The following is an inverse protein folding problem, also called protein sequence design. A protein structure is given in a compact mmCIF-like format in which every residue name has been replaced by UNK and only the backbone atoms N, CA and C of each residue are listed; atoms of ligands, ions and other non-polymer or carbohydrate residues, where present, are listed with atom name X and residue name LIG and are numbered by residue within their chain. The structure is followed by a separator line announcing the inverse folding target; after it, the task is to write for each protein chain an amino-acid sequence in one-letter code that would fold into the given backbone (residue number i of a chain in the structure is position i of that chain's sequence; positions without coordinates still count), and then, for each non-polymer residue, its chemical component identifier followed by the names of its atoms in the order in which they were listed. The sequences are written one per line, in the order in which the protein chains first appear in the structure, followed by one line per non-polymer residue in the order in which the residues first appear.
data_IF_932527224863
#
_entry.id   IF_932527224863
#
_cell.length_a   1.000
_cell.length_b   1.000
_cell.length_c   1.000
_cell.angle_alpha   90.00
_cell.angle_beta   90.00
_cell.angle_gamma   90.00
#
_symmetry.space_group_name_H-M   'P 1'
#
loop_
_entity.id
_entity.type
_entity.pdbx_description
1 polymer ?
#
# COMPACT_ATOMS: atom_id res chain seq x y z
N UNK A 1 67.12 1.23 17.21
CA UNK A 1 66.07 1.41 17.47
C UNK A 1 65.51 2.35 16.81
N UNK A 2 65.83 2.64 15.36
CA UNK A 2 64.55 3.56 14.88
C UNK A 2 63.38 3.09 14.26
N UNK A 3 63.06 2.01 13.29
CA UNK A 3 61.91 1.56 12.61
C UNK A 3 61.14 1.54 13.26
N UNK A 4 60.74 1.05 14.60
CA UNK A 4 59.55 0.70 15.54
C UNK A 4 59.06 2.50 15.69
N UNK A 5 59.95 3.06 16.14
CA UNK A 5 59.54 4.88 16.33
C UNK A 5 58.72 5.15 14.99
N UNK A 6 59.32 4.71 13.93
CA UNK A 6 58.24 5.45 12.50
C UNK A 6 57.57 4.74 12.04
N UNK A 7 56.88 3.43 12.82
CA UNK A 7 55.83 2.56 12.21
C UNK A 7 54.88 3.16 12.79
N UNK A 8 55.03 3.63 14.31
CA UNK A 8 53.94 3.61 15.54
C UNK A 8 53.76 5.22 14.78
N UNK A 9 54.17 6.57 14.84
CA UNK A 9 54.25 7.24 14.19
C UNK A 9 52.97 7.17 12.45
N UNK A 10 53.21 6.40 11.53
CA UNK A 10 52.57 6.25 10.90
C UNK A 10 51.03 5.82 10.98
N UNK A 11 51.19 5.04 12.04
CA UNK A 11 49.57 4.61 12.66
C UNK A 11 48.92 5.78 13.32
N UNK A 12 49.51 6.34 14.02
CA UNK A 12 49.21 7.75 14.57
C UNK A 12 48.94 8.49 13.60
N UNK A 13 49.46 8.85 12.54
CA UNK A 13 48.58 9.75 11.46
C UNK A 13 47.52 9.37 11.09
N UNK A 14 47.80 7.97 10.27
CA UNK A 14 46.59 7.17 9.56
C UNK A 14 45.23 7.20 10.57
N UNK A 15 45.26 7.36 12.01
CA UNK A 15 44.09 7.14 12.76
C UNK A 15 43.22 8.60 12.58
N UNK A 16 44.97 9.94 13.09
CA UNK A 16 44.17 11.37 13.19
C UNK A 16 43.64 11.34 11.83
N UNK A 17 44.06 10.98 10.39
CA UNK A 17 43.49 11.29 9.29
C UNK A 17 41.95 10.69 8.95
N UNK A 18 41.58 9.58 9.87
CA UNK A 18 40.42 9.10 8.90
C UNK A 18 39.18 9.93 10.33
N UNK A 19 39.52 10.03 11.77
CA UNK A 19 38.83 10.74 12.66
C UNK A 19 38.69 12.10 12.07
N UNK A 20 39.44 12.67 11.22
CA UNK A 20 39.26 13.99 10.09
C UNK A 20 37.99 14.20 9.45
N UNK A 21 38.35 12.79 8.83
CA UNK A 21 37.50 12.52 7.58
C UNK A 21 35.99 12.55 7.83
N UNK A 22 36.25 11.66 9.07
CA UNK A 22 35.10 11.50 9.70
C UNK A 22 33.89 12.85 10.23
N UNK A 23 34.65 13.50 10.95
CA UNK A 23 33.94 14.60 11.27
C UNK A 23 33.61 15.85 9.99
N UNK A 24 34.62 15.68 9.10
CA UNK A 24 34.15 16.07 8.26
C UNK A 24 32.98 16.07 6.74
N UNK A 25 33.20 14.75 6.92
CA UNK A 25 31.97 14.84 6.43
C UNK A 25 30.22 14.60 6.73
N UNK A 26 30.59 14.85 8.55
CA UNK A 26 28.88 14.85 9.27
C UNK A 26 28.96 16.54 9.36
N UNK A 27 30.22 17.27 8.87
CA UNK A 27 29.50 18.69 9.29
C UNK A 27 28.85 19.09 7.72
N UNK A 28 29.48 18.31 6.24
CA UNK A 28 29.10 18.59 5.38
C UNK A 28 27.36 18.55 4.87
N UNK A 29 27.69 17.03 5.96
CA UNK A 29 26.06 16.49 5.92
C UNK A 29 25.42 17.38 6.45
N UNK A 30 25.08 17.70 7.64
CA UNK A 30 24.44 18.26 8.12
C UNK A 30 23.96 20.36 7.52
N UNK A 31 25.60 20.56 7.03
CA UNK A 31 25.55 22.05 6.45
C UNK A 31 24.56 21.51 4.72
N UNK A 32 24.79 21.13 4.53
CA UNK A 32 23.82 20.67 2.67
C UNK A 32 22.29 20.19 3.11
N UNK A 33 22.15 19.59 4.59
CA UNK A 33 20.48 18.91 4.50
C UNK A 33 20.01 18.04 3.54
N UNK A 34 21.50 16.48 3.20
CA UNK A 34 21.41 15.83 2.50
C UNK A 34 20.33 14.62 3.83
N UNK A 35 20.37 14.53 4.85
CA UNK A 35 19.87 13.70 6.02
C UNK A 35 18.74 14.50 6.56
N UNK A 36 18.08 15.39 5.59
CA UNK A 36 16.70 15.57 6.13
C UNK A 36 15.40 14.88 5.48
N UNK A 37 15.43 13.85 4.55
CA UNK A 37 15.06 13.08 4.29
C UNK A 37 14.96 12.11 5.12
N UNK A 38 14.22 11.64 6.13
CA UNK A 38 12.97 10.62 6.88
C UNK A 38 13.01 10.45 8.44
N UNK A 39 12.57 11.40 8.82
CA UNK A 39 11.64 10.55 9.76
C UNK A 39 10.58 11.32 9.91
N UNK A 40 9.15 10.94 9.17
CA UNK A 40 7.92 10.76 9.40
C UNK A 40 7.25 10.76 10.58
N UNK A 41 7.33 11.53 11.90
CA UNK A 41 6.12 11.24 12.84
C UNK A 41 5.09 12.22 12.47
N UNK A 42 3.94 10.69 12.47
CA UNK A 42 2.63 11.17 12.30
C UNK A 42 1.93 11.79 12.67
N UNK A 43 2.30 13.23 12.80
CA UNK A 43 1.14 14.28 13.30
C UNK A 43 0.38 14.31 12.23
N UNK A 44 -1.14 14.72 12.53
CA UNK A 44 -2.31 14.53 12.14
C UNK A 44 -2.28 16.13 11.62
N UNK A 45 -1.66 16.54 10.52
CA UNK A 45 -2.18 18.02 10.50
C UNK A 45 -2.54 18.27 9.02
N UNK A 46 -3.83 18.64 8.94
CA UNK A 46 -4.91 18.78 7.32
C UNK A 46 -3.80 19.71 6.62
N UNK A 47 -3.36 19.04 5.72
CA UNK A 47 -2.51 19.51 4.45
C UNK A 47 -3.48 20.26 3.50
N UNK A 48 -3.65 21.92 4.33
CA UNK A 48 -4.04 22.93 3.13
C UNK A 48 -3.50 22.48 1.55
N UNK A 49 -3.91 21.72 0.86
CA UNK A 49 -3.34 21.72 -0.61
C UNK A 49 -3.59 23.02 -1.20
N UNK A 50 -2.10 23.98 -1.45
CA UNK A 50 -2.11 24.92 -2.39
C UNK A 50 -1.94 24.55 -3.97
N UNK A 51 -3.51 24.65 -3.85
CA UNK A 51 -3.50 24.75 -5.67
C UNK A 51 -2.94 25.61 -6.28
N UNK A 52 -1.45 24.82 -6.51
CA UNK A 52 -0.94 25.17 -8.08
C UNK A 52 -1.40 25.50 -9.44
N UNK A 53 -1.75 26.58 -9.83
CA UNK A 53 -2.50 26.63 -10.82
C UNK A 53 -2.66 25.90 -12.46
N UNK A 54 -2.27 24.17 -12.95
CA UNK A 54 -2.08 23.95 -13.40
C UNK A 54 -3.72 22.88 -13.26
N UNK A 55 -4.89 23.36 -14.02
CA UNK A 55 -6.46 22.78 -13.84
C UNK A 55 -6.58 21.52 -14.15
N UNK A 56 -5.63 20.98 -14.95
CA UNK A 56 -5.44 19.67 -14.89
C UNK A 56 -4.84 18.66 -13.60
N UNK A 57 -4.31 18.65 -12.95
CA UNK A 57 -3.74 18.03 -11.81
C UNK A 57 -4.49 18.28 -11.11
N UNK A 58 -5.62 19.28 -10.62
CA UNK A 58 -6.38 19.36 -9.52
C UNK A 58 -7.85 18.83 -10.09
N UNK A 59 -8.05 18.26 -11.02
CA UNK A 59 -9.23 17.47 -11.22
C UNK A 59 -9.12 16.16 -11.13
N UNK A 60 -7.80 15.66 -11.29
CA UNK A 60 -7.55 14.39 -11.29
C UNK A 60 -7.49 13.82 -9.70
N UNK A 61 -6.92 14.64 -8.91
CA UNK A 61 -7.15 14.81 -7.20
C UNK A 61 -7.81 15.17 -6.82
N UNK A 62 -9.40 15.66 -7.24
CA UNK A 62 -10.26 15.72 -6.26
C UNK A 62 -11.06 14.18 -7.08
N UNK A 63 -11.05 13.81 -8.28
CA UNK A 63 -11.52 12.58 -8.50
C UNK A 63 -11.21 11.49 -7.37
N UNK A 64 -9.85 11.29 -7.69
CA UNK A 64 -9.23 10.39 -6.68
C UNK A 64 -9.44 11.05 -4.92
N UNK A 65 -9.62 11.72 -4.40
CA UNK A 65 -10.10 11.82 -3.41
C UNK A 65 -11.56 11.84 -2.88
N UNK A 66 -12.32 12.06 -3.94
CA UNK A 66 -13.81 11.62 -3.86
C UNK A 66 -14.06 10.29 -3.98
N UNK A 67 -13.26 9.39 -5.04
CA UNK A 67 -13.27 7.95 -5.24
C UNK A 67 -13.12 7.13 -3.96
N UNK A 68 -11.81 7.66 -3.60
CA UNK A 68 -10.52 6.53 -2.69
C UNK A 68 -11.46 6.00 -1.56
N UNK A 69 -12.60 6.44 -1.00
CA UNK A 69 -13.65 6.26 0.01
C UNK A 69 -14.33 5.17 -0.28
N UNK A 70 -14.37 4.86 -1.29
CA UNK A 70 -15.58 3.61 -2.00
C UNK A 70 -14.64 2.72 -2.61
N UNK A 71 -13.13 2.69 -2.65
CA UNK A 71 -12.60 1.92 -3.29
C UNK A 71 -12.23 0.90 -2.14
N UNK A 72 -12.06 -0.47 -1.94
CA UNK A 72 -11.52 -1.42 -1.19
C UNK A 72 -10.32 -2.07 -1.79
N UNK A 73 -9.24 -2.91 -1.18
CA UNK A 73 -8.55 -4.11 -1.55
C UNK A 73 -9.40 -5.09 -1.07
N UNK A 74 -9.66 -6.43 -2.02
CA UNK A 74 -10.12 -7.85 -1.62
C UNK A 74 -8.64 -8.63 -1.46
N UNK A 75 -8.25 -9.74 -0.48
CA UNK A 75 -7.60 -10.56 -0.81
C UNK A 75 -8.20 -11.65 -0.44
N UNK A 76 -8.26 -12.81 -0.89
CA UNK A 76 -8.64 -14.46 -0.79
C UNK A 76 -7.50 -15.30 -0.66
N UNK A 77 -8.38 -16.43 -0.40
CA UNK A 77 -7.51 -17.65 -0.39
C UNK A 77 -8.27 -18.71 -0.58
N UNK A 78 -7.60 -19.38 -1.45
CA UNK A 78 -8.17 -20.63 -2.33
C UNK A 78 -6.60 -21.85 -1.79
N UNK A 79 -7.78 -22.97 -1.50
CA UNK A 79 -6.91 -24.04 -1.45
C UNK A 79 -7.44 -25.07 -2.97
N UNK A 80 -6.01 -25.71 -3.26
CA UNK A 80 -6.26 -26.28 -4.10
C UNK A 80 -5.52 -27.75 -3.85
N UNK A 81 -6.35 -28.78 -4.11
CA UNK A 81 -5.24 -30.46 -4.09
C UNK A 81 -5.14 -31.08 -5.49
N UNK A 82 -4.45 -31.23 -6.22
CA UNK A 82 -4.09 -31.30 -7.76
C UNK A 82 -4.50 -32.82 -7.51
N UNK A 83 -4.16 -33.19 -6.32
CA UNK A 83 -4.46 -35.38 -6.32
C UNK A 83 -5.01 -35.30 -5.26
N UNK A 84 -5.43 -36.80 -5.34
CA UNK A 84 -6.06 -37.72 -4.15
C UNK A 84 -4.65 -37.37 -2.86
N UNK A 85 -3.54 -37.74 -3.66
CA UNK A 85 -2.28 -38.05 -2.76
C UNK A 85 -1.09 -36.79 -2.36
N UNK A 86 -1.63 -35.72 -2.84
CA UNK A 86 -1.03 -34.18 -2.87
C UNK A 86 -1.42 -33.00 -1.57
N UNK A 87 -0.74 -32.92 -0.84
CA UNK A 87 -1.05 -31.90 0.78
C UNK A 87 -1.34 -31.17 0.06
N UNK A 88 -2.92 -30.43 0.20
CA UNK A 88 -3.61 -29.21 -0.06
C UNK A 88 -3.02 -27.83 0.39
N UNK A 89 -2.39 -27.01 -0.80
CA UNK A 89 -2.15 -26.11 -1.53
C UNK A 89 -2.99 -24.71 -1.10
N UNK A 90 -2.05 -23.88 -0.35
CA UNK A 90 -2.85 -22.28 -0.10
C UNK A 90 -2.56 -21.55 -1.45
N UNK A 91 -3.42 -20.54 -2.11
CA UNK A 91 -2.92 -20.04 -2.90
C UNK A 91 -3.36 -18.36 -2.35
N UNK A 92 -2.81 -17.34 -2.30
CA UNK A 92 -3.45 -16.25 -1.95
C UNK A 92 -3.38 -15.18 -3.58
N UNK A 93 -4.63 -14.71 -3.36
CA UNK A 93 -5.26 -13.62 -4.59
C UNK A 93 -5.27 -12.39 -3.97
N UNK A 94 -5.03 -11.25 -4.73
CA UNK A 94 -5.46 -9.49 -4.05
C UNK A 94 -6.05 -8.95 -5.64
N UNK A 95 -6.98 -8.45 -4.91
CA UNK A 95 -7.65 -7.47 -6.13
C UNK A 95 -8.24 -6.85 -5.20
N UNK A 96 -9.37 -5.90 -6.16
CA UNK A 96 -9.72 -4.80 -5.94
C UNK A 96 -11.39 -4.74 -6.25
N UNK A 97 -12.35 -4.17 -5.58
CA UNK A 97 -13.37 -3.83 -5.20
C UNK A 97 -13.93 -2.03 -5.27
N UNK A 98 -15.03 -2.05 -5.22
CA UNK A 98 -16.12 -0.39 -5.76
C UNK A 98 -16.81 -1.26 -4.35
N UNK A 99 -17.31 -0.26 -3.83
CA UNK A 99 -18.48 -0.31 -2.74
C UNK A 99 -19.36 0.35 -3.79
N UNK A 100 -20.58 -0.24 -3.72
CA UNK A 100 -21.74 0.16 -4.17
C UNK A 100 -23.06 0.29 -3.56
N UNK A 101 -23.12 -0.37 -2.27
CA UNK A 101 -24.43 0.27 -1.60
C UNK A 101 -23.78 0.65 0.10
N UNK A 102 -23.83 1.40 1.09
CA UNK A 102 -23.68 1.42 2.11
C UNK A 102 -24.11 0.08 2.94
N UNK A 103 -24.59 -0.40 3.23
CA UNK A 103 -24.76 -1.62 3.43
C UNK A 103 -24.01 -2.75 3.34
N UNK A 104 -22.66 -2.58 2.56
CA UNK A 104 -21.69 -3.56 2.84
C UNK A 104 -21.53 -4.65 1.29
N UNK A 105 -22.36 -4.04 0.19
CA UNK A 105 -22.01 -4.83 -1.10
C UNK A 105 -20.99 -4.37 -1.69
N UNK A 106 -20.24 -4.89 -2.14
CA UNK A 106 -18.84 -4.43 -2.68
C UNK A 106 -18.78 -5.16 -4.41
N UNK A 107 -18.82 -4.19 -5.19
CA UNK A 107 -18.82 -5.26 -7.00
C UNK A 107 -17.39 -5.41 -7.36
N UNK A 108 -17.05 -6.32 -7.74
CA UNK A 108 -15.82 -6.75 -7.92
C UNK A 108 -15.68 -8.10 -9.24
N UNK A 109 -14.69 -8.20 -9.53
CA UNK A 109 -14.50 -9.22 -11.11
C UNK A 109 -14.46 -10.91 -10.38
N UNK A 110 -15.09 -11.51 -10.91
CA UNK A 110 -15.64 -13.07 -10.66
C UNK A 110 -13.69 -14.10 -10.46
N UNK A 111 -12.71 -13.66 -11.42
CA UNK A 111 -11.46 -13.74 -11.11
C UNK A 111 -10.68 -13.65 -9.64
N UNK A 112 -11.06 -12.66 -9.27
CA UNK A 112 -10.83 -12.45 -7.70
C UNK A 112 -11.14 -13.19 -6.21
N UNK A 113 -12.60 -13.73 -6.83
CA UNK A 113 -12.91 -14.47 -5.71
C UNK A 113 -13.27 -15.97 -6.28
N UNK A 114 -11.90 -16.00 -7.04
CA UNK A 114 -11.61 -17.58 -7.77
C UNK A 114 -13.04 -18.36 -8.22
N UNK A 115 -13.78 -17.15 -9.17
CA UNK A 115 -15.04 -17.96 -9.39
C UNK A 115 -15.64 -18.86 -8.68
N UNK A 116 -15.90 -17.49 -7.49
CA UNK A 116 -16.47 -18.43 -6.46
C UNK A 116 -16.29 -19.21 -5.66
N UNK A 117 -14.77 -19.62 -5.91
CA UNK A 117 -13.81 -20.73 -5.40
C UNK A 117 -12.80 -20.53 -4.08
N UNK A 118 -12.79 -19.16 -3.71
CA UNK A 118 -12.30 -18.67 -2.36
C UNK A 118 -12.79 -19.03 -1.55
N UNK A 119 -11.78 -20.02 -0.38
CA UNK A 119 -12.48 -20.04 0.94
C UNK A 119 -12.32 -19.23 1.68
N UNK A 120 -11.72 -17.97 1.21
CA UNK A 120 -11.71 -17.02 2.17
C UNK A 120 -11.87 -15.57 1.67
N UNK A 121 -12.52 -14.76 1.92
CA UNK A 121 -12.44 -13.38 1.38
C UNK A 121 -12.21 -12.27 2.60
N UNK A 122 -11.31 -11.48 2.06
CA UNK A 122 -10.78 -10.48 3.60
C UNK A 122 -10.67 -9.19 2.66
N UNK A 123 -11.57 -7.91 3.02
CA UNK A 123 -12.01 -6.82 2.30
C UNK A 123 -10.88 -5.51 3.71
N UNK A 124 -10.32 -4.94 2.45
CA UNK A 124 -9.56 -3.60 3.25
C UNK A 124 -9.90 -2.39 2.92
N UNK A 125 -10.54 -1.70 3.63
CA UNK A 125 -11.21 -0.69 3.80
C UNK A 125 -9.82 0.71 3.66
N UNK A 126 -10.27 1.96 3.34
CA UNK A 126 -9.44 2.85 3.06
C UNK A 126 -8.98 3.65 4.58
N UNK A 127 -10.39 3.44 5.42
CA UNK A 127 -9.78 3.43 6.98
C UNK A 127 -8.94 2.82 7.57
N UNK A 128 -7.77 1.88 6.82
CA UNK A 128 -7.35 0.50 7.24
C UNK A 128 -7.50 -0.97 7.88
N UNK A 129 -8.78 -0.64 8.58
CA UNK A 129 -9.49 -1.94 8.78
C UNK A 129 -9.83 -2.53 7.75
N UNK A 130 -9.93 -4.17 8.34
CA UNK A 130 -9.85 -5.59 7.50
C UNK A 130 -11.51 -6.13 8.17
N UNK A 131 -11.96 -6.97 7.52
CA UNK A 131 -13.67 -7.20 7.81
C UNK A 131 -13.52 -8.56 6.54
N UNK A 132 -14.34 -10.06 7.25
CA UNK A 132 -14.45 -10.68 6.40
C UNK A 132 -15.75 -10.58 5.54
N UNK A 133 -15.39 -10.91 4.34
CA UNK A 133 -16.46 -10.62 2.99
C UNK A 133 -17.00 -12.37 2.82
N UNK A 134 -18.17 -12.34 2.63
CA UNK A 134 -18.88 -13.56 1.56
C UNK A 134 -19.02 -13.31 0.64
N UNK A 135 -19.18 -14.16 -0.70
CA UNK A 135 -19.63 -14.04 -1.97
C UNK A 135 -21.31 -14.17 -1.98
N UNK A 136 -21.33 -13.13 -2.24
CA UNK A 136 -23.45 -12.97 -2.61
C UNK A 136 -23.57 -13.20 -3.76
N UNK A 137 -22.81 -13.19 -4.84
CA UNK A 137 -23.31 -13.32 -6.23
C UNK A 137 -21.87 -13.05 -7.82
N UNK A 138 -21.86 -14.28 -8.12
CA UNK A 138 -21.05 -14.04 -9.75
C UNK A 138 -21.37 -14.57 -10.38
N UNK A 139 -20.52 -14.32 -11.76
CA UNK A 139 -20.75 -14.55 -12.97
C UNK A 139 -19.60 -14.70 -13.57
N UNK A 140 -18.99 -15.61 -13.85
CA UNK A 140 -17.73 -15.82 -14.75
C UNK A 140 -17.75 -15.76 -15.70
N UNK A 141 -18.81 -15.36 -16.83
CA UNK A 141 -18.78 -15.35 -18.07
C UNK A 141 -18.55 -13.99 -18.21
N UNK A 142 -19.38 -13.03 -17.14
CA UNK A 142 -19.32 -11.67 -17.43
C UNK A 142 -18.03 -11.02 -16.74
N UNK A 143 -17.54 -12.11 -16.06
CA UNK A 143 -16.27 -11.73 -14.94
C UNK A 143 -16.66 -10.69 -13.83
N UNK A 144 -17.92 -10.62 -13.21
CA UNK A 144 -18.59 -9.69 -12.04
C UNK A 144 -19.25 -10.60 -11.06
N UNK A 145 -18.41 -10.12 -9.70
CA UNK A 145 -18.99 -10.77 -8.62
C UNK A 145 -19.31 -9.83 -7.38
N UNK A 146 -19.99 -9.83 -6.82
CA UNK A 146 -20.81 -8.95 -5.29
C UNK A 146 -20.32 -9.63 -4.04
N UNK A 147 -19.46 -9.31 -3.58
CA UNK A 147 -18.63 -9.90 -2.22
C UNK A 147 -19.51 -8.37 -1.00
N UNK A 148 -20.04 -9.14 0.17
CA UNK A 148 -21.21 -8.72 1.17
C UNK A 148 -20.62 -9.21 2.13
N UNK A 149 -19.99 -7.70 2.77
CA UNK A 149 -19.42 -7.31 4.11
C UNK A 149 -20.56 -7.25 5.39
N UNK A 150 -20.26 -7.32 6.73
CA UNK A 150 -21.05 -6.82 7.84
C UNK A 150 -20.87 -5.55 8.43
N UNK A 151 -20.39 -4.61 7.58
CA UNK A 151 -20.09 -3.84 7.65
C UNK A 151 -21.24 -2.44 7.46
N UNK A 152 -21.29 -1.35 7.96
CA UNK A 152 -22.72 -0.58 7.29
C UNK A 152 -22.46 0.77 7.44
N UNK A 153 -22.57 2.07 6.90
CA UNK A 153 -22.29 3.40 7.10
C UNK A 153 -20.74 4.05 6.26
N UNK A 154 -21.39 3.06 5.04
CA UNK A 154 -19.63 2.55 4.12
C UNK A 154 -20.13 4.16 3.16
N UNK A 155 -18.81 4.39 2.44
CA UNK A 155 -19.50 5.17 1.18
C UNK A 155 -19.36 4.61 0.09
N UNK A 156 -20.64 4.47 -0.72
CA UNK A 156 -21.12 3.89 -1.95
C UNK A 156 -20.99 5.22 -2.85
N UNK A 157 -19.78 4.27 -3.97
CA UNK A 157 -19.81 5.17 -5.49
C UNK A 157 -20.60 5.77 -5.62
N UNK A 158 -20.81 6.92 -6.34
CA UNK A 158 -21.20 7.40 -7.27
C UNK A 158 -20.91 6.67 -8.75
N UNK A 159 -22.33 5.82 -9.31
CA UNK A 159 -22.55 5.16 -10.72
C UNK A 159 -22.58 6.35 -11.68
N UNK A 160 -21.75 6.48 -12.78
CA UNK A 160 -22.25 7.53 -13.67
C UNK A 160 -22.97 6.75 -14.33
N UNK A 161 -23.82 7.51 -15.49
CA UNK A 161 -24.52 7.15 -16.58
C UNK A 161 -23.97 7.17 -18.10
N UNK A 162 -23.79 5.89 -18.32
CA UNK A 162 -23.20 5.58 -19.87
C UNK A 162 -24.23 5.87 -21.22
N UNK A 163 -25.28 6.28 -20.94
CA UNK A 163 -25.54 6.96 -21.77
C UNK A 163 -25.59 8.69 -22.14
N UNK A 164 -25.09 8.97 -21.23
CA UNK A 164 -24.35 10.73 -21.57
C UNK A 164 -22.56 10.66 -21.82
#
# INVERSE_FOLDING_TARGET
MSKKKSISLIVIVAIICSVLSSLLTVVIVNKTGILNGTTSTSQGTSSKIVVSSDKSTNVYQAVSEKAKPSVVGITTTTISSDNMFSMPTESTGVGTGIIVDSNGYILTNSHVISDGKAKTVSVLFNDGSTVDGQVYWYDSQLDLAIVKVNKTGLTAAELGDSDK
#
